data_IF_524092138338
#
_entry.id   IF_524092138338
#
_cell.length_a   1.000
_cell.length_b   1.000
_cell.length_c   1.000
_cell.angle_alpha   90.00
_cell.angle_beta   90.00
_cell.angle_gamma   90.00
#
_symmetry.space_group_name_H-M   'P 1'
#
loop_
_entity.id
_entity.type
_entity.pdbx_description
1 polymer ?
#
# COMPACT_ATOMS: atom_id res chain seq x y z
N UNK A 1 -5.21 -31.58 5.09
CA UNK A 1 -4.13 -31.35 4.78
C UNK A 1 -3.18 -29.73 5.56
N UNK A 2 -1.64 -29.91 6.73
CA UNK A 2 -1.69 -28.96 7.03
C UNK A 2 -1.06 -28.17 6.67
N UNK A 3 -1.09 -26.72 7.14
CA UNK A 3 -0.18 -25.60 6.34
C UNK A 3 0.70 -24.95 7.51
N UNK A 4 1.95 -24.34 7.55
CA UNK A 4 2.53 -23.73 8.38
C UNK A 4 3.19 -22.44 7.95
N UNK A 5 4.07 -21.29 8.96
CA UNK A 5 4.68 -20.56 8.28
C UNK A 5 6.26 -20.87 7.93
N UNK A 6 6.72 -20.69 6.35
CA UNK A 6 7.75 -20.70 5.71
C UNK A 6 8.60 -19.75 6.94
N UNK A 7 9.87 -20.28 6.48
CA UNK A 7 10.85 -18.70 7.21
C UNK A 7 10.95 -17.38 6.71
N UNK A 8 10.59 -17.11 5.44
CA UNK A 8 10.09 -15.80 5.07
C UNK A 8 8.73 -15.53 5.74
N UNK A 9 7.69 -16.20 5.50
CA UNK A 9 6.36 -15.53 6.06
C UNK A 9 6.65 -15.43 7.69
N UNK A 10 7.34 -16.30 8.21
CA UNK A 10 7.31 -16.03 9.48
C UNK A 10 8.48 -14.77 10.11
N UNK A 11 9.16 -14.20 9.52
CA UNK A 11 10.11 -13.17 9.88
C UNK A 11 9.21 -12.09 9.06
N UNK A 12 8.57 -11.87 7.79
CA UNK A 12 8.29 -10.79 7.52
C UNK A 12 6.67 -10.93 7.37
N UNK A 13 5.85 -11.36 7.20
CA UNK A 13 4.42 -11.77 7.12
C UNK A 13 3.62 -11.63 8.37
N UNK A 14 3.98 -12.29 9.71
CA UNK A 14 3.83 -12.42 10.91
C UNK A 14 3.98 -11.01 11.62
N UNK A 15 2.81 -10.18 12.12
CA UNK A 15 2.77 -8.66 12.86
C UNK A 15 3.50 -8.85 14.04
N UNK A 16 3.66 -9.70 14.68
CA UNK A 16 4.65 -9.93 15.86
C UNK A 16 6.31 -9.69 15.58
N UNK A 17 6.65 -10.03 14.23
CA UNK A 17 7.91 -9.88 14.14
C UNK A 17 8.62 -8.53 13.83
N UNK A 18 9.83 -8.01 14.75
CA UNK A 18 10.46 -6.96 14.71
C UNK A 18 10.82 -6.66 13.10
N UNK A 19 10.73 -7.64 11.93
CA UNK A 19 10.99 -7.36 10.68
C UNK A 19 9.52 -7.33 9.61
N UNK A 20 8.21 -7.27 10.69
CA UNK A 20 6.93 -7.43 9.54
C UNK A 20 7.30 -6.44 9.10
N UNK A 21 6.85 -6.79 7.31
CA UNK A 21 6.61 -6.25 6.44
C UNK A 21 5.01 -5.70 5.99
N UNK A 22 4.32 -6.39 7.37
CA UNK A 22 2.99 -6.44 7.10
C UNK A 22 2.34 -5.06 7.10
N UNK A 23 2.85 -4.02 7.68
CA UNK A 23 1.71 -3.04 7.81
C UNK A 23 1.93 -2.26 6.32
N UNK A 24 3.42 -2.12 5.98
CA UNK A 24 3.48 -1.79 5.03
C UNK A 24 2.52 -2.20 4.00
N UNK A 25 2.86 -3.87 3.32
CA UNK A 25 1.82 -4.84 2.74
C UNK A 25 0.15 -3.99 2.78
N UNK A 26 -0.18 -3.68 4.20
CA UNK A 26 -1.69 -3.52 4.19
C UNK A 26 -1.80 -1.98 3.75
N UNK A 27 -0.67 -0.87 3.97
CA UNK A 27 -0.67 -0.13 3.38
C UNK A 27 -1.19 0.05 1.83
N UNK A 28 0.56 -0.46 0.90
CA UNK A 28 0.11 -0.96 -0.46
C UNK A 28 -0.86 -1.30 -1.39
N UNK A 29 -1.41 -2.35 -0.02
CA UNK A 29 -3.27 -2.92 -0.75
C UNK A 29 -3.85 -1.61 -0.71
N UNK A 30 -4.01 -0.70 0.46
CA UNK A 30 -5.16 0.02 0.67
C UNK A 30 -5.13 1.43 -0.27
N UNK A 31 -3.50 1.63 -0.38
CA UNK A 31 -3.21 3.12 -1.06
C UNK A 31 -2.77 2.88 -2.62
N UNK A 32 -1.45 2.15 -2.68
CA UNK A 32 -0.90 2.26 -3.86
C UNK A 32 -1.83 1.38 -4.90
N UNK A 33 -2.47 0.09 -4.37
CA UNK A 33 -3.08 -0.94 -5.55
C UNK A 33 -4.29 0.32 -6.02
N UNK A 34 -4.69 0.83 -5.24
CA UNK A 34 -5.94 1.87 -5.87
C UNK A 34 -5.40 2.67 -6.81
N UNK A 35 -4.59 3.28 -6.61
CA UNK A 35 -3.97 4.62 -6.95
C UNK A 35 -2.97 3.87 -8.34
N UNK A 36 -2.76 2.35 -8.76
CA UNK A 36 -2.16 1.67 -9.94
C UNK A 36 -3.38 1.40 -11.03
N UNK A 37 -4.97 1.54 -10.39
CA UNK A 37 -6.26 1.25 -10.82
C UNK A 37 -5.85 2.75 -11.98
N UNK A 38 -5.76 3.68 -11.87
CA UNK A 38 -5.25 4.97 -13.34
C UNK A 38 -4.09 5.15 -13.47
N UNK A 39 -3.25 4.03 -13.55
CA UNK A 39 -1.89 4.45 -14.19
C UNK A 39 -1.68 4.82 -15.56
N UNK A 40 -2.78 4.27 -16.05
CA UNK A 40 -2.67 4.58 -17.89
C UNK A 40 -2.58 6.26 -17.77
N UNK A 41 -3.83 6.72 -16.98
CA UNK A 41 -3.85 8.12 -16.81
C UNK A 41 -2.64 9.02 -16.19
N UNK A 42 -2.06 8.25 -15.30
CA UNK A 42 -0.52 8.74 -14.46
C UNK A 42 0.43 8.93 -15.60
N UNK A 43 0.32 8.29 -16.56
CA UNK A 43 1.32 8.36 -17.89
C UNK A 43 0.92 9.58 -18.44
N UNK A 44 -0.33 9.27 -19.01
CA UNK A 44 -0.61 9.97 -20.03
C UNK A 44 -0.59 11.78 -19.47
N UNK A 45 -0.85 11.85 -18.39
CA UNK A 45 -1.16 13.34 -17.67
C UNK A 45 0.08 13.78 -17.39
N UNK A 46 0.91 13.02 -16.63
CA UNK A 46 2.38 13.41 -15.86
C UNK A 46 1.78 13.85 -14.09
N UNK A 47 0.64 13.05 -14.38
CA UNK A 47 0.66 13.66 -12.46
C UNK A 47 0.45 12.57 -11.23
N UNK A 48 -0.04 13.03 -10.50
CA UNK A 48 0.10 11.95 -9.33
C UNK A 48 -1.73 11.33 -9.76
N UNK A 49 -2.33 10.29 -9.70
CA UNK A 49 -3.49 10.03 -9.57
C UNK A 49 -4.45 10.24 -8.26
N UNK A 50 -3.82 10.27 -6.76
CA UNK A 50 -3.88 10.17 -5.25
C UNK A 50 -5.45 10.75 -5.30
N UNK A 51 -5.40 12.63 -5.91
CA UNK A 51 -6.94 13.05 -5.63
C UNK A 51 -7.83 12.64 -6.21
N UNK A 52 -7.76 11.49 -7.62
CA UNK A 52 -8.33 10.91 -8.22
C UNK A 52 -9.14 9.54 -7.58
N UNK A 53 -8.15 8.92 -6.92
CA UNK A 53 -8.36 7.64 -6.36
C UNK A 53 -9.35 7.85 -5.37
N UNK A 54 -8.62 8.84 -4.23
CA UNK A 54 -9.24 9.25 -2.62
C UNK A 54 -10.53 10.69 -2.54
N UNK A 55 -10.04 11.05 -3.60
CA UNK A 55 -11.12 12.52 -3.45
C UNK A 55 -10.36 13.80 -2.76
N UNK A 56 -8.96 13.19 -2.38
CA UNK A 56 -7.89 14.15 -1.01
C UNK A 56 -6.87 14.39 -2.38
N UNK A 57 -6.61 15.71 -1.87
CA UNK A 57 -5.13 16.60 -2.31
C UNK A 57 -4.36 15.15 -2.34
N UNK A 58 -3.02 15.62 -3.24
CA UNK A 58 -2.03 14.79 -3.05
C UNK A 58 -0.85 15.36 -2.01
N UNK A 59 -1.58 16.82 -1.39
CA UNK A 59 -0.45 17.51 -0.84
C UNK A 59 -0.81 16.67 0.62
N UNK A 60 -2.06 16.26 0.62
CA UNK A 60 -2.86 15.55 1.84
C UNK A 60 -2.34 14.37 2.42
N UNK A 61 -1.44 13.85 1.45
CA UNK A 61 -0.97 12.20 1.72
C UNK A 61 -0.72 12.17 2.78
N UNK A 62 0.31 12.60 3.58
CA UNK A 62 0.63 12.84 4.73
C UNK A 62 -0.31 12.86 5.68
N UNK A 63 -1.56 13.48 5.50
CA UNK A 63 -1.78 13.61 6.43
C UNK A 63 -3.19 12.36 6.46
N UNK A 64 -3.29 12.39 5.12
CA UNK A 64 -4.02 10.81 5.16
C UNK A 64 -3.93 9.91 5.97
N UNK A 65 -2.55 9.70 5.51
CA UNK A 65 -1.51 8.35 6.00
C UNK A 65 -1.46 7.87 7.29
N UNK A 66 -0.85 9.23 7.43
CA UNK A 66 -0.72 9.14 8.90
C UNK A 66 -2.03 8.82 9.86
N UNK A 67 -3.20 9.50 9.32
CA UNK A 67 -4.39 9.61 10.50
C UNK A 67 -4.71 8.21 11.63
#
# INVERSE_FOLDING_TARGET
GYYSNTDVSAVYLVKSSPRTLYHMMMYSTQTVYTCWQYFTQAVREGKCQYERAFGKSSQEIFEAVYR
#
